data_IF_362442126530
#
_entry.id   IF_362442126530
#
_cell.length_a   1.000
_cell.length_b   1.000
_cell.length_c   1.000
_cell.angle_alpha   90.00
_cell.angle_beta   90.00
_cell.angle_gamma   90.00
#
_symmetry.space_group_name_H-M   'P 1'
#
loop_
_entity.id
_entity.type
_entity.pdbx_description
1 polymer ?
#
# COMPACT_ATOMS: atom_id res chain seq x y z
N UNK A 1 23.65 -41.19 25.14
CA UNK A 1 23.66 -40.91 23.01
C UNK A 1 23.02 -41.99 22.51
N UNK A 2 22.82 -43.34 22.60
CA UNK A 2 22.31 -44.50 22.45
C UNK A 2 20.39 -44.30 22.61
N UNK A 3 20.56 -44.13 23.76
CA UNK A 3 18.82 -43.82 24.53
C UNK A 3 18.11 -42.86 24.07
N UNK A 4 18.44 -41.53 23.92
CA UNK A 4 17.79 -40.76 23.16
C UNK A 4 17.54 -40.71 21.67
N UNK A 5 18.18 -41.62 20.82
CA UNK A 5 17.94 -42.18 19.38
C UNK A 5 17.05 -43.17 19.73
N UNK A 6 16.87 -43.91 20.67
CA UNK A 6 16.04 -45.58 20.51
C UNK A 6 14.83 -44.57 20.72
N UNK A 7 14.26 -43.54 22.17
CA UNK A 7 13.18 -42.72 22.40
C UNK A 7 12.74 -42.11 21.26
N UNK A 8 13.23 -41.63 20.48
CA UNK A 8 13.27 -40.92 19.46
C UNK A 8 12.29 -41.81 18.26
N UNK A 9 13.54 -42.99 18.24
CA UNK A 9 12.93 -44.46 17.17
C UNK A 9 11.59 -44.19 17.04
N UNK A 10 11.04 -44.91 18.56
CA UNK A 10 9.91 -45.44 18.69
C UNK A 10 9.42 -44.68 19.11
N UNK A 11 9.22 -43.32 19.11
CA UNK A 11 8.30 -42.11 18.61
C UNK A 11 8.04 -42.01 17.70
N UNK A 12 8.55 -42.08 16.35
CA UNK A 12 8.61 -41.72 14.94
C UNK A 12 7.72 -43.20 14.31
N UNK A 13 7.93 -44.27 15.12
CA UNK A 13 6.85 -45.09 14.79
C UNK A 13 5.60 -45.23 15.83
N UNK A 14 5.38 -44.25 16.57
CA UNK A 14 3.77 -43.98 17.19
C UNK A 14 3.95 -45.31 18.38
N UNK A 15 5.35 -45.49 18.90
CA UNK A 15 5.48 -47.05 20.02
C UNK A 15 5.08 -48.00 19.98
N UNK A 16 5.33 -48.58 18.22
CA UNK A 16 5.26 -49.82 18.06
C UNK A 16 6.22 -50.95 17.98
N UNK A 17 6.18 -52.15 18.30
CA UNK A 17 6.50 -53.00 18.68
C UNK A 17 7.94 -53.27 17.61
N UNK A 18 9.13 -53.69 17.75
CA UNK A 18 10.41 -54.30 16.93
C UNK A 18 10.00 -54.85 15.95
N UNK A 19 8.69 -56.01 15.74
CA UNK A 19 8.53 -56.78 14.65
C UNK A 19 7.69 -55.81 13.65
N UNK A 20 7.22 -54.78 14.43
CA UNK A 20 6.10 -53.75 13.20
C UNK A 20 7.21 -53.01 12.77
N UNK A 21 8.34 -52.17 13.39
CA UNK A 21 8.70 -51.69 12.56
C UNK A 21 10.11 -52.20 11.88
N UNK A 22 10.46 -53.48 12.04
CA UNK A 22 11.32 -54.33 11.09
C UNK A 22 9.99 -54.57 9.90
N UNK A 23 8.63 -55.02 10.17
CA UNK A 23 8.29 -55.00 9.28
C UNK A 23 7.78 -54.02 8.06
N UNK A 24 7.68 -53.01 8.36
CA UNK A 24 7.26 -51.87 7.78
C UNK A 24 8.30 -51.41 7.29
N UNK A 25 9.79 -51.29 7.83
CA UNK A 25 10.80 -51.26 7.38
C UNK A 25 11.70 -52.34 6.06
N UNK A 26 10.77 -53.21 6.07
CA UNK A 26 11.61 -54.47 5.26
C UNK A 26 12.95 -54.73 6.03
N UNK A 27 13.15 -55.02 6.83
CA UNK A 27 14.58 -55.00 7.38
C UNK A 27 14.59 -56.23 8.71
N UNK A 28 15.26 -57.39 8.59
CA UNK A 28 15.37 -58.67 9.48
C UNK A 28 15.14 -57.83 11.04
N UNK A 29 14.65 -58.66 11.75
CA UNK A 29 14.27 -58.21 13.11
C UNK A 29 15.48 -58.20 13.84
N UNK A 30 16.51 -58.73 13.69
CA UNK A 30 17.91 -58.74 14.51
C UNK A 30 18.27 -57.37 13.84
N UNK A 31 18.33 -56.47 12.75
CA UNK A 31 18.96 -55.53 12.44
C UNK A 31 17.89 -54.19 13.33
N UNK A 32 17.19 -54.94 13.72
CA UNK A 32 15.97 -53.55 14.68
C UNK A 32 16.71 -53.85 15.82
N UNK A 33 16.76 -55.05 16.31
CA UNK A 33 16.98 -55.32 17.51
C UNK A 33 18.58 -54.61 18.04
N UNK A 34 19.44 -54.67 16.81
CA UNK A 34 20.38 -54.24 17.20
C UNK A 34 20.42 -52.56 17.08
N UNK A 35 19.19 -51.94 17.00
CA UNK A 35 19.23 -50.20 16.64
C UNK A 35 19.09 -50.33 18.19
N UNK A 36 17.89 -51.07 18.77
CA UNK A 36 17.62 -50.73 20.16
C UNK A 36 18.64 -51.19 21.11
N UNK A 37 19.57 -51.63 20.68
CA UNK A 37 20.80 -52.23 21.64
C UNK A 37 22.02 -50.62 21.33
N UNK A 38 21.55 -49.72 20.66
CA UNK A 38 22.39 -48.39 20.74
C UNK A 38 23.74 -48.55 19.27
N UNK A 39 23.30 -49.52 18.12
CA UNK A 39 24.07 -49.16 17.27
C UNK A 39 23.04 -48.66 16.12
N UNK A 40 24.10 -47.58 16.21
CA UNK A 40 23.26 -46.36 15.22
C UNK A 40 23.14 -47.24 13.41
N UNK A 41 21.96 -46.95 12.76
CA UNK A 41 21.97 -47.43 11.51
C UNK A 41 22.45 -46.47 10.37
N UNK A 42 22.57 -47.14 9.49
CA UNK A 42 23.42 -46.76 7.95
C UNK A 42 22.74 -45.52 7.56
N UNK A 43 23.41 -44.79 6.76
CA UNK A 43 22.52 -43.93 5.78
C UNK A 43 21.37 -44.29 5.47
N UNK A 44 21.54 -45.22 4.20
CA UNK A 44 20.21 -45.65 3.38
C UNK A 44 19.56 -45.92 4.54
N UNK A 45 19.28 -46.53 5.63
CA UNK A 45 18.43 -46.99 6.64
C UNK A 45 17.48 -45.82 7.22
N UNK A 46 18.23 -45.06 7.61
CA UNK A 46 17.66 -43.53 8.20
C UNK A 46 17.06 -42.74 6.93
N UNK A 47 17.35 -42.47 5.95
CA UNK A 47 16.42 -42.21 4.28
C UNK A 47 15.35 -43.09 4.73
N UNK A 48 15.10 -44.41 4.68
CA UNK A 48 14.00 -45.40 4.44
C UNK A 48 13.37 -45.35 5.63
N UNK A 49 13.66 -44.55 7.33
CA UNK A 49 12.84 -44.32 7.89
C UNK A 49 11.88 -43.13 8.14
N UNK A 50 13.02 -42.11 7.56
CA UNK A 50 12.45 -40.70 7.32
C UNK A 50 11.16 -40.75 6.46
N UNK A 51 11.46 -41.19 5.27
CA UNK A 51 10.44 -41.47 4.06
C UNK A 51 9.20 -42.82 4.08
N UNK A 52 9.42 -42.92 5.65
CA UNK A 52 8.04 -44.36 5.57
C UNK A 52 7.46 -43.67 7.40
N UNK A 53 8.24 -42.68 7.95
CA UNK A 53 7.37 -41.91 8.78
C UNK A 53 6.92 -40.52 8.69
N UNK A 54 7.71 -39.50 7.61
CA UNK A 54 7.99 -38.34 7.21
C UNK A 54 8.51 -37.40 8.45
N UNK A 55 9.76 -38.19 9.38
CA UNK A 55 10.23 -37.38 10.54
C UNK A 55 11.54 -36.77 9.79
N UNK A 56 12.18 -35.71 10.22
CA UNK A 56 13.40 -34.96 10.32
C UNK A 56 14.76 -36.08 10.77
N UNK A 57 15.57 -36.15 9.59
CA UNK A 57 16.36 -36.88 10.20
C UNK A 57 16.96 -36.15 10.94
N UNK A 58 17.31 -34.57 11.45
CA UNK A 58 18.18 -33.83 12.23
C UNK A 58 17.16 -33.99 13.58
N UNK A 59 16.09 -34.10 13.93
CA UNK A 59 15.15 -34.23 14.47
C UNK A 59 15.78 -35.78 15.31
N UNK A 60 15.71 -37.00 14.33
CA UNK A 60 15.81 -38.47 14.55
C UNK A 60 17.34 -38.52 15.33
N UNK A 61 18.47 -37.76 14.76
CA UNK A 61 19.43 -37.99 14.98
C UNK A 61 19.67 -36.88 16.54
N UNK A 62 19.93 -36.08 16.21
CA UNK A 62 20.75 -35.13 16.64
C UNK A 62 19.00 -34.55 17.75
N UNK A 63 17.92 -34.58 17.79
CA UNK A 63 17.30 -33.92 19.10
C UNK A 63 16.94 -32.51 18.02
N UNK A 64 17.23 -32.00 17.61
CA UNK A 64 16.96 -30.58 17.48
C UNK A 64 16.16 -30.43 15.96
N UNK A 65 15.29 -29.49 15.91
CA UNK A 65 14.81 -28.81 15.01
C UNK A 65 12.95 -29.58 15.51
N UNK A 66 12.22 -29.49 14.16
CA UNK A 66 11.13 -30.05 14.28
C UNK A 66 11.07 -31.69 13.64
N UNK A 67 10.05 -31.93 14.42
CA UNK A 67 9.79 -33.46 14.57
C UNK A 67 9.60 -34.12 13.11
N UNK A 68 8.51 -33.69 12.58
CA UNK A 68 8.18 -33.54 11.46
C UNK A 68 8.33 -32.80 10.27
N UNK A 69 9.10 -33.05 9.07
CA UNK A 69 9.59 -32.52 7.81
C UNK A 69 8.21 -31.68 7.56
N UNK A 70 7.94 -30.39 8.09
CA UNK A 70 6.95 -29.43 7.69
C UNK A 70 7.29 -29.89 6.22
N UNK A 71 6.26 -30.08 4.45
CA UNK A 71 6.24 -30.52 3.81
C UNK A 71 6.69 -28.87 3.22
N UNK A 72 8.09 -28.86 3.12
CA UNK A 72 8.54 -27.82 2.63
C UNK A 72 7.83 -27.50 1.36
N UNK A 73 7.02 -26.75 1.99
CA UNK A 73 6.40 -25.64 0.73
C UNK A 73 7.64 -24.94 -0.57
N UNK A 74 7.75 -25.88 -1.45
CA UNK A 74 9.06 -25.01 -2.28
C UNK A 74 8.95 -23.44 -2.45
N UNK A 75 10.24 -23.13 -1.30
CA UNK A 75 10.38 -21.73 -1.60
C UNK A 75 9.52 -21.22 -2.89
N UNK A 76 8.54 -20.82 -2.39
CA UNK A 76 7.60 -19.76 -3.77
C UNK A 76 8.53 -18.84 -4.42
N UNK A 77 9.58 -18.69 -4.76
CA UNK A 77 10.23 -17.06 -5.43
C UNK A 77 9.33 -16.42 -6.20
N UNK A 78 8.15 -16.73 -6.55
CA UNK A 78 7.55 -16.45 -7.15
C UNK A 78 6.88 -15.49 -5.76
N UNK A 79 5.59 -16.41 -5.30
CA UNK A 79 5.15 -15.51 -3.61
C UNK A 79 6.44 -14.52 -3.00
N UNK A 80 7.60 -14.96 -3.00
CA UNK A 80 8.38 -14.16 -2.36
C UNK A 80 8.99 -12.66 -3.40
N UNK A 81 8.85 -13.06 -4.28
CA UNK A 81 9.16 -11.46 -5.18
C UNK A 81 7.87 -11.16 -5.28
N UNK A 82 6.55 -11.62 -5.52
CA UNK A 82 5.23 -10.50 -5.44
C UNK A 82 5.25 -9.69 -4.11
N UNK A 83 5.79 -10.29 -3.35
CA UNK A 83 5.32 -9.46 -1.91
C UNK A 83 6.15 -8.78 -1.71
N UNK A 84 7.30 -9.00 -2.44
CA UNK A 84 8.61 -7.89 -2.49
C UNK A 84 8.38 -6.76 -3.24
N UNK A 85 7.77 -6.98 -4.65
CA UNK A 85 7.21 -6.44 -5.30
C UNK A 85 5.83 -5.23 -4.86
N UNK A 86 5.23 -5.73 -4.08
CA UNK A 86 4.10 -5.21 -3.28
C UNK A 86 4.51 -4.43 -2.16
N UNK A 87 5.88 -4.45 -1.60
CA UNK A 87 6.43 -3.83 -0.47
C UNK A 87 7.18 -2.61 -1.21
N UNK A 88 7.61 -2.63 -2.25
CA UNK A 88 8.30 -1.42 -2.72
C UNK A 88 7.28 -0.34 -3.43
N UNK A 89 6.34 -0.83 -4.44
CA UNK A 89 4.98 -0.54 -4.68
C UNK A 89 4.68 0.75 -3.57
N UNK A 90 4.11 -0.08 -2.90
CA UNK A 90 3.69 0.69 -1.56
C UNK A 90 4.35 1.98 -1.01
N UNK A 91 5.70 1.70 -1.08
CA UNK A 91 6.60 2.38 -0.70
C UNK A 91 6.95 3.95 -1.22
N UNK A 92 7.31 3.09 -2.24
CA UNK A 92 6.81 4.10 -3.69
C UNK A 92 5.68 5.49 -3.85
N UNK A 93 4.90 4.93 -3.55
CA UNK A 93 3.14 5.52 -3.62
C UNK A 93 3.08 6.24 -2.31
N UNK A 94 4.05 5.90 -1.22
CA UNK A 94 3.73 6.72 -0.15
C UNK A 94 4.79 7.72 -0.15
N UNK A 95 5.99 7.65 -0.65
CA UNK A 95 7.00 8.58 -1.01
C UNK A 95 6.27 9.97 -1.83
N UNK A 96 5.69 9.28 -3.48
CA UNK A 96 4.81 10.04 -4.09
C UNK A 96 3.96 10.84 -3.70
N UNK A 97 2.95 10.42 -2.37
CA UNK A 97 1.67 10.91 -2.10
C UNK A 97 2.57 12.12 -0.38
N UNK A 98 3.91 11.94 0.17
CA UNK A 98 4.39 12.98 0.51
C UNK A 98 4.77 14.10 -0.31
N UNK A 99 5.22 13.81 -1.77
CA UNK A 99 5.25 14.82 -2.58
C UNK A 99 4.02 15.98 -3.07
N UNK A 100 3.28 14.83 -3.18
CA UNK A 100 1.94 15.26 -3.73
C UNK A 100 0.96 16.30 -2.38
N UNK A 101 1.10 15.81 -1.27
CA UNK A 101 1.02 16.28 0.06
C UNK A 101 1.43 17.69 0.12
N UNK A 102 2.35 17.93 -0.51
CA UNK A 102 2.81 19.42 -0.22
C UNK A 102 2.39 20.18 -1.34
N UNK A 103 1.71 19.90 -2.00
CA UNK A 103 1.29 20.67 -2.77
C UNK A 103 -0.58 20.56 -2.88
N UNK A 104 -1.00 20.14 -1.75
CA UNK A 104 -2.79 20.33 -1.16
C UNK A 104 -3.16 21.23 -0.20
N UNK A 105 -2.92 22.34 -0.90
CA UNK A 105 -3.52 23.66 -0.71
C UNK A 105 -4.89 23.52 -0.37
N UNK A 106 -5.48 24.14 0.77
CA UNK A 106 -6.70 23.68 0.86
C UNK A 106 -8.08 23.56 -0.23
N UNK A 107 -8.31 22.19 -0.33
CA UNK A 107 -9.50 21.63 -0.95
C UNK A 107 -10.82 22.68 -0.78
N UNK A 108 -10.65 22.97 0.11
CA UNK A 108 -12.52 23.72 0.48
C UNK A 108 -12.05 25.19 -0.47
N UNK A 109 -10.82 25.90 -0.22
CA UNK A 109 -11.43 27.16 -0.93
C UNK A 109 -11.69 26.79 -2.73
N UNK A 110 -13.31 27.67 -2.92
CA UNK A 110 -13.52 27.25 -4.74
C UNK A 110 -12.28 28.27 -5.45
N UNK A 111 -11.69 27.51 -6.53
CA UNK A 111 -10.69 28.01 -7.33
C UNK A 111 -11.21 29.66 -7.48
N UNK A 112 -9.96 30.43 -7.35
CA UNK A 112 -10.36 31.63 -8.01
C UNK A 112 -10.59 32.36 -9.24
N UNK A 113 -11.72 33.04 -8.66
CA UNK A 113 -12.31 33.40 -10.53
C UNK A 113 -11.44 33.66 -11.61
N UNK A 114 -11.90 33.15 -12.60
CA UNK A 114 -11.35 33.14 -13.55
C UNK A 114 -11.73 34.09 -14.36
N UNK A 115 -10.89 34.92 -14.38
CA UNK A 115 -11.40 36.54 -15.18
C UNK A 115 -11.19 36.33 -16.75
N UNK A 116 -10.38 35.55 -17.14
CA UNK A 116 -9.78 35.60 -18.75
C UNK A 116 -10.61 34.47 -19.21
N UNK A 117 -11.15 33.37 -19.10
CA UNK A 117 -11.98 32.29 -19.22
C UNK A 117 -13.46 32.85 -19.24
N UNK A 118 -13.86 33.84 -18.23
CA UNK A 118 -15.10 34.53 -18.20
C UNK A 118 -15.34 35.66 -19.19
N UNK A 119 -14.27 36.79 -19.29
CA UNK A 119 -14.30 37.68 -20.40
C UNK A 119 -14.33 36.60 -21.42
N UNK A 120 -13.77 35.83 -22.25
CA UNK A 120 -13.38 35.05 -23.38
C UNK A 120 -15.12 34.52 -23.77
N UNK A 121 -16.12 34.39 -23.01
CA UNK A 121 -17.00 33.30 -22.79
C UNK A 121 -18.22 34.43 -22.83
N UNK A 122 -18.24 36.28 -22.56
CA UNK A 122 -19.86 36.70 -22.09
C UNK A 122 -18.94 38.10 -22.57
N UNK A 123 -17.57 38.60 -22.71
CA UNK A 123 -17.61 39.42 -23.68
C UNK A 123 -17.76 41.17 -23.41
N UNK A 124 -18.92 41.12 -22.17
CA UNK A 124 -19.62 41.94 -21.59
C UNK A 124 -18.94 42.25 -20.38
N UNK A 125 -18.34 43.60 -19.54
CA UNK A 125 -17.68 43.61 -18.03
C UNK A 125 -19.03 43.36 -17.41
N UNK A 126 -19.99 43.60 -17.09
CA UNK A 126 -21.39 43.85 -16.65
C UNK A 126 -21.40 42.27 -16.16
N UNK A 127 -21.16 41.34 -17.10
CA UNK A 127 -21.93 40.13 -16.67
C UNK A 127 -20.68 39.43 -16.02
N UNK A 128 -19.20 39.88 -16.28
CA UNK A 128 -18.61 39.46 -16.13
C UNK A 128 -18.41 39.58 -14.47
N UNK A 129 -18.17 40.92 -14.35
CA UNK A 129 -18.45 41.19 -12.80
C UNK A 129 -19.77 40.42 -11.70
N UNK A 130 -21.05 40.08 -12.29
CA UNK A 130 -22.07 39.62 -12.04
C UNK A 130 -21.15 38.34 -11.48
N UNK A 131 -21.01 37.57 -12.68
CA UNK A 131 -20.53 35.72 -11.73
C UNK A 131 -19.60 35.60 -10.92
N UNK A 132 -18.41 37.12 -11.25
CA UNK A 132 -17.68 37.21 -9.97
C UNK A 132 -17.82 37.16 -8.77
N UNK A 133 -19.15 38.36 -8.81
CA UNK A 133 -19.76 38.93 -7.36
C UNK A 133 -20.52 37.42 -6.89
N UNK A 134 -21.26 36.68 -8.05
CA UNK A 134 -22.09 35.50 -7.65
C UNK A 134 -20.72 34.05 -6.95
N UNK A 135 -19.46 33.95 -7.70
CA UNK A 135 -18.53 32.95 -7.55
C UNK A 135 -17.77 33.31 -6.10
N UNK A 136 -18.49 34.71 -5.34
CA UNK A 136 -18.11 35.17 -4.21
C UNK A 136 -18.91 34.82 -3.13
N UNK A 137 -20.00 34.37 -4.18
CA UNK A 137 -21.54 34.60 -2.53
C UNK A 137 -21.81 35.74 -2.33
N UNK A 138 -21.96 36.93 -3.13
CA UNK A 138 -22.26 37.91 -2.85
C UNK A 138 -23.17 38.66 -4.32
N UNK A 139 -23.67 39.88 -3.88
CA UNK A 139 -24.55 40.51 -4.82
C UNK A 139 -23.89 41.79 -5.82
N UNK A 140 -24.05 41.56 -7.21
CA UNK A 140 -23.12 42.78 -7.61
C UNK A 140 -24.30 43.60 -8.03
N UNK A 141 -24.12 44.96 -7.39
CA UNK A 141 -24.66 45.87 -7.16
C UNK A 141 -24.99 46.91 -8.90
N UNK A 142 -26.14 47.12 -8.99
CA UNK A 142 -26.38 47.27 -10.35
C UNK A 142 -26.24 48.52 -10.76
N UNK A 143 -25.92 49.70 -9.64
CA UNK A 143 -25.57 51.24 -9.74
C UNK A 143 -24.48 51.57 -10.15
N UNK A 144 -23.16 50.30 -10.00
CA UNK A 144 -21.95 50.75 -10.36
C UNK A 144 -20.91 50.75 -11.66
N UNK A 145 -21.98 49.63 -12.67
CA UNK A 145 -21.09 49.80 -13.77
C UNK A 145 -20.83 50.72 -15.09
N UNK A 146 -21.32 52.55 -14.85
CA UNK A 146 -21.55 52.98 -15.51
C UNK A 146 -20.31 54.08 -15.92
N UNK A 147 -19.32 53.73 -15.34
CA UNK A 147 -17.99 55.15 -14.87
C UNK A 147 -16.71 53.91 -15.43
N UNK A 148 -16.77 52.93 -14.88
CA UNK A 148 -15.81 51.71 -14.68
C UNK A 148 -15.25 51.23 -15.86
N UNK A 149 -15.99 50.82 -16.99
CA UNK A 149 -15.66 50.31 -18.43
C UNK A 149 -16.12 51.39 -19.51
N UNK A 150 -15.96 52.97 -18.97
CA UNK A 150 -15.96 53.71 -20.39
C UNK A 150 -15.02 53.37 -21.03
N UNK A 151 -15.29 53.40 -22.60
CA UNK A 151 -14.36 53.21 -23.39
C UNK A 151 -13.79 51.15 -23.59
N UNK A 152 -14.83 50.68 -23.57
CA UNK A 152 -14.48 48.61 -23.20
C UNK A 152 -14.29 48.11 -24.85
N UNK A 153 -15.22 49.52 -25.62
CA UNK A 153 -14.84 48.54 -26.92
C UNK A 153 -13.61 48.56 -27.46
N UNK A 154 -12.67 49.70 -27.01
CA UNK A 154 -11.15 50.20 -27.77
C UNK A 154 -9.97 49.74 -26.67
N UNK A 155 -10.53 48.92 -25.74
CA UNK A 155 -9.52 48.29 -24.94
C UNK A 155 -9.24 47.00 -25.23
N UNK A 156 -7.88 46.65 -25.41
CA UNK A 156 -7.41 45.44 -25.91
C UNK A 156 -7.43 43.86 -24.73
N UNK A 157 -7.46 42.87 -25.15
CA UNK A 157 -8.10 41.65 -24.30
C UNK A 157 -7.14 41.82 -22.69
N UNK A 158 -5.74 42.11 -22.69
CA UNK A 158 -5.05 42.49 -21.99
C UNK A 158 -5.61 43.77 -20.32
N UNK A 159 -5.81 44.84 -21.24
CA UNK A 159 -6.23 46.34 -21.28
C UNK A 159 -8.28 46.07 -20.21
N UNK A 160 -8.53 45.02 -21.25
CA UNK A 160 -10.06 44.45 -20.22
C UNK A 160 -10.47 43.68 -18.99
N UNK A 161 -8.60 42.90 -18.89
CA UNK A 161 -9.05 42.01 -18.14
C UNK A 161 -8.19 43.16 -16.31
N UNK A 162 -7.38 43.96 -16.72
CA UNK A 162 -6.60 44.84 -15.47
C UNK A 162 -8.12 45.73 -15.12
N UNK A 163 -8.98 46.20 -16.31
CA UNK A 163 -10.09 47.07 -16.36
C UNK A 163 -11.19 46.21 -14.90
N UNK A 164 -11.13 45.16 -15.21
CA UNK A 164 -12.09 43.99 -14.54
C UNK A 164 -11.55 44.19 -12.72
N UNK A 165 -10.50 43.78 -12.74
CA UNK A 165 -9.60 43.64 -11.79
C UNK A 165 -9.87 44.90 -10.78
N UNK A 166 -9.04 46.19 -11.22
CA UNK A 166 -9.46 47.73 -10.81
C UNK A 166 -11.01 48.00 -10.73
N UNK A 167 -12.03 47.75 -11.07
CA UNK A 167 -12.93 47.81 -11.30
C UNK A 167 -13.46 46.98 -9.68
N UNK A 168 -13.41 45.93 -9.50
CA UNK A 168 -13.72 45.10 -8.51
C UNK A 168 -12.76 45.50 -7.05
N UNK A 169 -11.51 46.12 -7.20
CA UNK A 169 -10.77 46.05 -5.95
C UNK A 169 -11.29 47.51 -5.96
N UNK A 170 -12.07 48.53 -6.47
CA UNK A 170 -12.54 49.54 -6.22
C UNK A 170 -13.68 49.34 -5.28
N UNK A 171 -14.73 48.49 -5.95
CA UNK A 171 -16.07 47.68 -5.48
C UNK A 171 -16.17 47.44 -3.78
N UNK A 172 -14.71 46.38 -4.07
CA UNK A 172 -14.85 45.92 -2.45
C UNK A 172 -14.50 46.92 -1.41
N UNK A 173 -13.47 48.01 -1.91
CA UNK A 173 -13.20 48.92 -0.98
C UNK A 173 -14.50 49.99 -0.61
N UNK A 174 -15.43 50.02 -1.44
CA UNK A 174 -16.51 51.02 -1.12
C UNK A 174 -17.35 50.13 -0.01
N UNK A 175 -18.08 48.94 -0.48
CA UNK A 175 -18.42 47.81 0.31
C UNK A 175 -18.33 47.64 1.41
N UNK A 176 -17.18 47.85 1.46
CA UNK A 176 -16.64 47.13 2.89
C UNK A 176 -16.52 48.51 3.81
N UNK A 177 -16.57 50.16 3.59
CA UNK A 177 -16.55 51.16 3.84
C UNK A 177 -18.12 51.67 4.58
N UNK A 178 -19.19 51.00 3.64
CA UNK A 178 -20.55 51.01 3.92
C UNK A 178 -21.43 50.04 4.95
N UNK A 179 -20.27 48.74 5.00
CA UNK A 179 -20.54 47.88 6.22
C UNK A 179 -20.10 49.04 7.74
N UNK A 180 -19.67 49.64 7.38
CA UNK A 180 -19.13 49.81 9.23
C UNK A 180 -19.34 51.11 9.35
N UNK A 181 -19.98 51.87 8.55
CA UNK A 181 -20.53 53.10 8.94
C UNK A 181 -22.68 52.97 9.26
#
# INVERSE_FOLDING_TARGET
>A
MSDQFIERLKLAFGHGSMADIARRLELPHATIRNYFGGRLPAPDVLIKIANETNVSLNWLLLGTGDMYVRGGEPLDLGKLIDRRIEQVVERMLLERAADEIQNLGSIDDPPPFDVESALARFSDPQRVMGEWFRHEGREYPEDFGVVFFQGWESFSDVDKIEAIMDAKKVLDRTLKVKREA
#
